data_IF_752131825329
#
_entry.id   IF_752131825329
#
_cell.length_a   1.000
_cell.length_b   1.000
_cell.length_c   1.000
_cell.angle_alpha   90.00
_cell.angle_beta   90.00
_cell.angle_gamma   90.00
#
_symmetry.space_group_name_H-M   'P 1'
#
loop_
_entity.id
_entity.type
_entity.pdbx_description
1 polymer ?
#
# COMPACT_ATOMS: atom_id res chain seq x y z
N UNK A 1 -9.72 20.90 -69.95
CA UNK A 1 -7.95 21.13 -68.76
C UNK A 1 -8.41 20.75 -67.56
N UNK A 2 -9.51 21.01 -67.21
CA UNK A 2 -9.63 20.70 -66.10
C UNK A 2 -9.78 19.71 -64.62
N UNK A 3 -10.11 18.78 -66.08
CA UNK A 3 -9.99 17.17 -65.71
C UNK A 3 -8.77 16.47 -65.57
N UNK A 4 -7.67 16.59 -65.91
CA UNK A 4 -5.96 16.58 -65.52
C UNK A 4 -5.50 17.19 -64.54
N UNK A 5 -6.15 18.16 -63.87
CA UNK A 5 -6.00 19.01 -62.83
C UNK A 5 -6.79 18.20 -61.86
N UNK A 6 -7.57 17.60 -61.54
CA UNK A 6 -8.40 17.20 -60.55
C UNK A 6 -7.71 15.88 -60.34
N UNK A 7 -7.05 15.01 -61.75
CA UNK A 7 -6.61 14.17 -61.20
C UNK A 7 -4.94 13.86 -60.57
N UNK A 8 -4.09 14.75 -61.04
CA UNK A 8 -2.97 15.71 -60.50
C UNK A 8 -3.39 15.87 -58.94
N UNK A 9 -4.40 16.57 -58.66
CA UNK A 9 -4.54 17.11 -57.44
C UNK A 9 -4.54 15.94 -56.04
N UNK A 10 -5.28 14.79 -56.85
CA UNK A 10 -6.02 13.77 -56.18
C UNK A 10 -4.47 12.71 -55.96
N UNK A 11 -3.79 12.44 -56.95
CA UNK A 11 -2.67 11.87 -56.86
C UNK A 11 -1.75 12.55 -55.68
N UNK A 12 -1.49 13.84 -56.24
CA UNK A 12 -0.78 14.22 -55.17
C UNK A 12 -1.36 14.26 -53.32
N UNK A 13 -2.32 14.29 -53.37
CA UNK A 13 -2.91 14.28 -52.14
C UNK A 13 -2.99 12.93 -51.16
N UNK A 14 -3.05 11.77 -52.24
CA UNK A 14 -2.61 10.65 -52.26
C UNK A 14 -0.98 10.21 -51.98
N UNK A 15 -0.34 10.81 -52.68
CA UNK A 15 0.92 10.82 -51.93
C UNK A 15 1.57 11.31 -50.88
N UNK A 16 1.10 12.15 -50.36
CA UNK A 16 1.25 12.79 -49.13
C UNK A 16 0.36 12.49 -47.96
N UNK A 17 -0.45 11.70 -48.09
CA UNK A 17 -1.01 10.86 -47.03
C UNK A 17 -0.63 9.31 -46.56
N UNK A 18 -0.11 9.50 -47.59
CA UNK A 18 0.94 7.63 -47.72
C UNK A 18 1.90 8.18 -47.07
N UNK A 19 2.68 9.56 -47.24
CA UNK A 19 3.92 9.56 -46.72
C UNK A 19 4.37 10.19 -45.35
N UNK A 20 2.89 10.62 -45.42
CA UNK A 20 2.51 11.68 -43.70
C UNK A 20 2.47 10.13 -42.77
N UNK A 21 1.47 8.70 -43.27
CA UNK A 21 1.38 7.77 -42.53
C UNK A 21 2.78 6.37 -42.59
N UNK A 22 3.46 6.85 -43.23
CA UNK A 22 5.03 5.68 -43.52
C UNK A 22 5.83 6.93 -42.17
N UNK A 23 5.83 8.22 -42.23
CA UNK A 23 6.63 8.97 -40.95
C UNK A 23 5.57 8.46 -39.70
N UNK A 24 4.56 8.27 -39.60
CA UNK A 24 4.18 8.14 -38.19
C UNK A 24 4.22 6.76 -37.26
N UNK A 25 4.22 6.05 -38.54
CA UNK A 25 4.75 4.68 -37.81
C UNK A 25 6.61 4.56 -37.39
N UNK A 26 7.06 4.93 -38.54
CA UNK A 26 8.46 5.10 -37.54
C UNK A 26 9.08 5.76 -36.31
N UNK A 27 7.78 7.06 -35.63
CA UNK A 27 8.12 7.35 -34.85
C UNK A 27 7.73 6.93 -33.28
N UNK A 28 6.78 5.66 -33.72
CA UNK A 28 6.23 4.88 -32.74
C UNK A 28 7.37 3.69 -32.70
N UNK A 29 8.24 3.53 -33.92
CA UNK A 29 9.15 2.20 -33.75
C UNK A 29 10.57 2.17 -32.67
N UNK A 30 10.54 3.79 -32.61
CA UNK A 30 11.16 4.27 -31.39
C UNK A 30 10.72 3.99 -29.89
N UNK A 31 11.17 2.87 -29.66
CA UNK A 31 10.77 2.18 -28.37
C UNK A 31 10.61 3.20 -27.00
N UNK A 32 9.74 3.83 -26.56
CA UNK A 32 10.07 4.33 -25.46
C UNK A 32 9.89 2.90 -24.80
N UNK A 33 10.64 2.41 -24.08
CA UNK A 33 10.91 2.11 -22.98
C UNK A 33 9.81 2.29 -21.68
N UNK A 34 8.95 1.51 -21.35
CA UNK A 34 8.10 2.18 -20.48
C UNK A 34 8.82 2.53 -19.41
N UNK A 35 9.19 3.46 -18.36
CA UNK A 35 9.53 3.22 -17.50
C UNK A 35 8.77 2.32 -16.38
N UNK A 36 8.86 1.14 -16.39
CA UNK A 36 8.03 0.34 -15.42
C UNK A 36 8.87 1.23 -14.11
N UNK A 37 8.40 1.77 -13.13
CA UNK A 37 8.19 1.90 -11.58
C UNK A 37 9.54 0.65 -11.15
N UNK A 38 10.47 1.11 -11.19
CA UNK A 38 11.60 0.33 -10.41
C UNK A 38 11.36 0.75 -8.67
N UNK A 39 10.44 -0.30 -7.87
CA UNK A 39 9.91 -0.37 -6.93
C UNK A 39 10.60 -0.05 -6.34
N UNK A 40 10.97 1.37 -5.52
CA UNK A 40 11.66 1.78 -4.40
C UNK A 40 11.09 1.09 -3.82
N UNK A 41 11.77 0.29 -2.83
CA UNK A 41 11.96 -0.64 -1.54
C UNK A 41 12.36 0.92 -0.81
N UNK A 42 11.31 2.02 -0.41
CA UNK A 42 11.61 2.39 0.57
C UNK A 42 11.97 1.73 1.99
N UNK A 43 13.10 1.68 2.24
CA UNK A 43 13.32 1.00 3.69
C UNK A 43 13.14 2.18 4.59
N UNK A 44 12.36 1.77 5.57
CA UNK A 44 12.17 2.62 6.40
C UNK A 44 12.99 2.66 7.80
N UNK A 45 12.99 4.28 7.77
CA UNK A 45 14.12 3.82 9.05
C UNK A 45 13.20 4.63 9.82
N UNK A 46 14.16 4.43 11.42
CA UNK A 46 14.09 4.80 12.59
C UNK A 46 13.75 6.09 12.16
N UNK A 47 13.10 7.30 12.56
CA UNK A 47 13.38 8.51 12.52
C UNK A 47 13.38 8.84 14.09
N UNK A 48 14.16 9.97 14.34
CA UNK A 48 14.73 10.70 15.89
C UNK A 48 13.16 11.63 15.95
N UNK A 49 12.85 12.54 14.51
CA UNK A 49 12.08 13.79 14.68
C UNK A 49 10.38 13.21 15.08
N UNK A 50 10.15 11.95 15.07
CA UNK A 50 8.78 12.00 15.21
C UNK A 50 8.43 11.76 16.67
N UNK A 51 8.97 12.60 17.64
CA UNK A 51 9.14 12.65 19.13
C UNK A 51 8.88 11.30 19.61
N UNK A 52 8.50 10.93 21.38
CA UNK A 52 9.12 10.34 22.31
C UNK A 52 7.81 9.96 22.75
N UNK A 53 6.54 9.32 21.83
CA UNK A 53 5.73 8.22 22.33
C UNK A 53 6.16 6.77 22.73
N UNK A 54 5.87 6.22 24.14
CA UNK A 54 6.35 4.84 23.71
C UNK A 54 5.23 3.64 24.44
N UNK A 55 4.42 2.84 23.77
CA UNK A 55 3.54 2.18 24.24
C UNK A 55 4.15 0.53 24.06
N UNK A 56 4.53 -0.26 25.59
CA UNK A 56 5.25 -0.98 25.79
C UNK A 56 4.78 -2.36 24.88
N UNK A 57 5.34 -3.08 24.17
CA UNK A 57 4.45 -4.18 24.03
C UNK A 57 5.46 -5.42 24.03
N UNK A 58 4.87 -7.23 23.74
CA UNK A 58 5.72 -7.96 24.35
C UNK A 58 6.68 -8.16 23.07
N UNK A 59 7.82 -7.89 23.06
CA UNK A 59 9.12 -8.10 22.09
C UNK A 59 10.42 -8.03 22.69
N UNK A 60 11.49 -9.12 21.97
CA UNK A 60 13.06 -8.76 22.74
C UNK A 60 13.33 -7.84 21.76
N UNK A 61 13.00 -7.85 20.84
CA UNK A 61 14.12 -6.55 19.87
C UNK A 61 13.98 -5.03 20.49
N UNK A 62 14.55 -4.34 21.28
CA UNK A 62 14.55 -3.18 21.61
C UNK A 62 14.47 -2.04 19.79
N UNK A 63 14.66 -2.58 18.53
CA UNK A 63 14.63 -2.29 17.43
C UNK A 63 13.22 -2.15 17.21
N UNK A 64 12.35 -3.20 17.29
CA UNK A 64 11.02 -3.94 16.44
C UNK A 64 10.17 -2.95 17.72
N UNK A 65 10.75 -2.40 19.46
CA UNK A 65 10.00 -1.89 19.87
C UNK A 65 10.00 -0.26 19.31
N UNK A 66 10.96 0.26 18.98
CA UNK A 66 11.13 1.81 18.32
C UNK A 66 10.29 1.81 17.10
N UNK A 67 10.08 0.66 15.93
CA UNK A 67 9.40 0.67 14.57
C UNK A 67 8.21 0.23 15.20
N UNK A 68 7.61 -0.33 16.31
CA UNK A 68 5.97 0.18 16.67
C UNK A 68 5.52 1.28 17.08
N UNK A 69 6.70 1.62 18.09
CA UNK A 69 6.60 3.22 18.77
C UNK A 69 6.33 4.16 17.52
N UNK A 70 6.49 4.28 16.54
CA UNK A 70 7.11 5.12 15.01
C UNK A 70 5.60 4.56 14.38
N UNK A 71 5.24 3.40 14.27
CA UNK A 71 3.69 2.77 13.73
C UNK A 71 2.82 3.41 14.29
N UNK A 72 2.50 3.59 15.56
CA UNK A 72 1.69 4.12 16.01
C UNK A 72 1.49 5.76 16.33
N UNK A 73 2.98 6.26 16.37
CA UNK A 73 2.96 8.14 16.31
C UNK A 73 2.66 8.60 15.23
N UNK A 74 2.51 7.63 14.26
CA UNK A 74 2.55 8.01 12.65
C UNK A 74 0.57 7.40 12.06
N UNK A 75 0.34 6.73 13.18
CA UNK A 75 -0.98 6.16 12.87
C UNK A 75 -1.63 7.60 13.61
N UNK A 76 -1.38 7.95 14.50
CA UNK A 76 -2.11 9.07 15.35
C UNK A 76 -1.50 10.30 14.00
N UNK A 77 -0.41 10.61 13.90
CA UNK A 77 -0.81 11.10 12.84
C UNK A 77 -1.11 11.30 11.38
N UNK A 78 -1.94 10.50 10.96
CA UNK A 78 -3.38 10.30 10.08
C UNK A 78 -2.24 9.65 8.82
N UNK A 79 -0.64 8.94 9.47
CA UNK A 79 -0.27 8.72 8.26
C UNK A 79 0.08 7.14 8.23
N UNK A 80 -1.12 6.51 7.46
CA UNK A 80 -1.66 4.90 7.75
C UNK A 80 0.16 4.11 6.41
N UNK A 81 0.34 5.02 5.65
CA UNK A 81 1.18 3.96 4.83
C UNK A 81 2.68 3.70 5.80
N UNK A 82 2.95 4.87 5.86
CA UNK A 82 4.41 4.96 7.04
C UNK A 82 4.22 3.89 7.81
N UNK A 83 3.43 4.36 8.65
CA UNK A 83 2.39 2.96 9.76
C UNK A 83 3.14 1.63 9.53
N UNK A 84 2.55 1.22 8.90
CA UNK A 84 2.36 0.00 7.76
C UNK A 84 3.46 -0.20 7.35
N UNK A 85 4.60 0.35 6.58
CA UNK A 85 5.75 -0.12 6.44
C UNK A 85 7.07 0.20 7.62
N UNK A 86 6.52 0.52 8.78
CA UNK A 86 7.23 0.74 9.69
C UNK A 86 6.68 -0.39 11.11
N UNK A 87 5.57 -0.88 10.84
CA UNK A 87 4.89 -2.09 11.66
C UNK A 87 5.23 -3.70 10.73
N UNK A 88 5.68 -3.38 9.79
CA UNK A 88 6.08 -4.25 8.25
C UNK A 88 7.46 -4.62 9.15
N UNK A 89 8.36 -3.35 9.08
CA UNK A 89 9.76 -3.82 9.85
C UNK A 89 9.72 -4.20 10.98
N UNK A 90 9.37 -3.47 12.12
CA UNK A 90 9.11 -4.56 13.21
C UNK A 90 8.66 -5.62 13.39
N UNK A 91 8.80 -6.63 11.96
CA UNK A 91 8.06 -7.88 12.27
C UNK A 91 9.08 -8.58 11.75
N UNK A 92 10.30 -8.12 10.97
CA UNK A 92 11.38 -9.07 10.31
C UNK A 92 12.04 -8.47 11.20
N UNK A 93 12.49 -7.67 12.20
CA UNK A 93 13.11 -7.82 13.54
C UNK A 93 12.74 -8.76 14.97
N UNK A 94 11.48 -8.95 14.82
CA UNK A 94 10.73 -9.70 15.86
C UNK A 94 9.71 -10.54 15.00
N UNK A 95 9.75 -11.90 14.47
CA UNK A 95 8.54 -12.57 13.82
C UNK A 95 7.53 -12.98 15.00
N UNK A 96 8.12 -12.92 16.36
CA UNK A 96 6.98 -13.08 17.35
C UNK A 96 6.32 -12.05 18.10
N UNK A 97 6.62 -10.82 17.42
CA UNK A 97 6.14 -9.25 18.05
C UNK A 97 4.47 -9.46 17.48
N UNK A 98 3.63 -9.76 18.26
CA UNK A 98 1.89 -9.83 18.18
C UNK A 98 1.58 -8.98 17.53
N UNK A 99 1.71 -7.50 18.04
CA UNK A 99 1.18 -6.20 18.51
C UNK A 99 2.11 -5.48 17.09
N UNK A 100 3.14 -5.96 16.65
CA UNK A 100 3.75 -5.99 15.18
C UNK A 100 2.75 -5.88 14.13
N UNK A 101 2.19 -7.21 14.38
CA UNK A 101 1.18 -7.59 13.38
C UNK A 101 -0.34 -7.52 13.29
N UNK A 102 -0.76 -6.97 14.87
CA UNK A 102 -1.55 -6.25 14.92
C UNK A 102 -1.74 -4.32 14.48
N UNK A 103 -0.50 -4.18 14.34
CA UNK A 103 -0.10 -2.53 14.30
C UNK A 103 -0.68 -2.57 12.60
N UNK A 104 -0.08 -3.74 11.19
CA UNK A 104 0.29 -3.88 9.95
C UNK A 104 -1.59 -3.95 9.72
N UNK A 105 -2.34 -4.79 10.07
CA UNK A 105 -3.85 -5.03 9.90
C UNK A 105 -4.31 -4.12 10.23
N UNK A 106 -3.58 -2.95 11.53
CA UNK A 106 -4.58 -1.44 12.20
C UNK A 106 -4.60 -0.53 10.91
N UNK A 107 -3.35 -0.74 10.17
CA UNK A 107 -2.87 0.41 9.36
C UNK A 107 -3.48 0.32 8.06
N UNK A 108 -3.79 -0.91 7.27
CA UNK A 108 -4.27 -1.54 6.56
C UNK A 108 -6.14 -1.21 6.52
N UNK A 109 -6.72 -0.92 7.37
CA UNK A 109 -7.71 -1.26 7.78
C UNK A 109 -8.88 0.01 7.64
N UNK A 110 -10.42 0.07 7.25
CA UNK A 110 -10.84 1.54 7.41
C UNK A 110 -10.26 2.67 8.45
N UNK A 111 -10.41 3.78 8.27
CA UNK A 111 -10.40 4.70 8.79
C UNK A 111 -11.59 6.02 8.56
N UNK A 112 -11.77 7.08 9.20
CA UNK A 112 -12.42 8.05 9.55
C UNK A 112 -12.59 8.55 7.71
N UNK A 113 -11.22 9.09 7.17
CA UNK A 113 -11.30 9.56 6.26
C UNK A 113 -10.96 9.01 4.79
N UNK A 114 -10.75 7.42 5.04
CA UNK A 114 -10.94 6.22 3.62
C UNK A 114 -11.23 5.49 3.80
N UNK A 115 -12.31 4.05 3.17
CA UNK A 115 -12.49 2.83 3.75
C UNK A 115 -11.31 2.30 3.17
N UNK A 116 -11.80 0.99 3.45
CA UNK A 116 -10.57 0.02 3.55
C UNK A 116 -10.38 0.06 2.15
N UNK A 117 -9.36 -0.23 1.02
CA UNK A 117 -9.20 -0.13 0.07
C UNK A 117 -9.48 -2.10 -0.20
N UNK A 118 -10.24 -2.86 -1.42
CA UNK A 118 -10.15 -4.12 -1.23
C UNK A 118 -8.78 -4.59 -1.61
N UNK A 119 -7.93 -4.26 -1.95
CA UNK A 119 -6.59 -5.21 -2.58
C UNK A 119 -5.81 -5.28 -0.81
N UNK A 120 -6.38 -4.57 -0.05
CA UNK A 120 -5.72 -4.12 1.32
C UNK A 120 -6.05 -5.54 2.45
N UNK A 121 -7.44 -5.89 2.03
CA UNK A 121 -8.05 -6.87 3.00
C UNK A 121 -7.47 -8.18 3.28
N UNK A 122 -6.87 -8.64 2.36
CA UNK A 122 -6.17 -9.87 2.12
C UNK A 122 -5.10 -9.84 3.43
N UNK A 123 -4.42 -9.03 3.16
CA UNK A 123 -2.71 -8.64 3.60
C UNK A 123 -3.57 -8.21 5.47
N UNK A 124 -4.27 -7.06 5.54
CA UNK A 124 -4.56 -7.16 7.11
C UNK A 124 -5.71 -7.90 7.52
N UNK A 125 -6.21 -8.83 7.07
CA UNK A 125 -6.62 -10.31 7.40
C UNK A 125 -5.23 -11.12 7.65
N UNK A 126 -4.27 -11.65 7.48
CA UNK A 126 -3.46 -12.65 7.25
C UNK A 126 -2.62 -11.66 8.96
N UNK A 127 -2.56 -10.47 8.64
CA UNK A 127 -1.47 -10.15 9.94
C UNK A 127 -2.27 -10.33 11.16
N UNK A 128 -3.78 -9.90 11.13
CA UNK A 128 -4.78 -10.15 12.39
C UNK A 128 -4.56 -11.77 12.29
N UNK A 129 -4.35 -12.40 11.58
CA UNK A 129 -4.33 -14.13 11.72
C UNK A 129 -3.18 -14.31 12.97
N UNK A 130 -1.76 -13.59 12.30
CA UNK A 130 -0.53 -13.76 12.78
C UNK A 130 -0.58 -13.53 13.95
N UNK A 131 -1.35 -12.52 14.28
CA UNK A 131 -1.35 -11.47 15.82
C UNK A 131 -2.31 -12.72 16.92
N UNK A 132 -3.27 -13.05 16.16
CA UNK A 132 -4.23 -13.88 17.24
C UNK A 132 -2.94 -15.49 17.26
N UNK A 133 -2.90 -16.14 16.73
CA UNK A 133 -1.76 -17.35 16.66
C UNK A 133 -0.44 -16.53 17.33
N UNK A 134 -0.53 -15.54 17.90
CA UNK A 134 0.91 -14.96 18.36
C UNK A 134 0.24 -15.06 20.38
N UNK A 135 -1.02 -14.36 20.34
CA UNK A 135 -1.54 -13.74 21.63
C UNK A 135 -1.44 -14.43 22.75
N UNK A 136 -1.64 -15.97 22.67
CA UNK A 136 -1.03 -16.53 23.92
C UNK A 136 0.47 -16.02 24.49
N UNK A 137 1.27 -15.30 23.86
CA UNK A 137 2.27 -15.00 24.55
C UNK A 137 2.53 -14.12 24.84
N UNK A 138 1.85 -12.93 24.68
CA UNK A 138 1.48 -11.58 25.54
C UNK A 138 0.45 -11.28 25.93
N UNK A 139 0.97 -9.82 26.90
CA UNK A 139 -0.21 -9.61 27.71
C UNK A 139 -1.17 -10.06 27.81
N UNK A 140 -2.09 -9.73 28.90
CA UNK A 140 -3.82 -9.39 28.57
C UNK A 140 -4.09 -8.31 27.72
N UNK A 141 -3.80 -7.58 27.83
CA UNK A 141 -3.85 -6.30 27.34
C UNK A 141 -3.74 -6.12 25.51
N UNK A 142 -3.01 -6.71 25.76
CA UNK A 142 -2.26 -6.86 23.99
C UNK A 142 -3.47 -7.91 23.16
N UNK A 143 -3.77 -8.81 24.10
CA UNK A 143 -4.34 -10.28 23.72
C UNK A 143 -5.87 -9.26 23.43
N UNK A 144 -6.17 -8.30 24.29
CA UNK A 144 -7.32 -7.75 24.63
C UNK A 144 -7.50 -6.75 23.21
N UNK A 145 -6.40 -6.27 22.72
CA UNK A 145 -6.38 -4.83 21.26
C UNK A 145 -6.15 -6.01 20.22
N UNK A 146 -5.91 -7.29 20.36
CA UNK A 146 -5.88 -8.28 19.55
C UNK A 146 -7.11 -8.74 18.81
N UNK A 147 -7.96 -9.00 20.19
CA UNK A 147 -9.00 -9.64 19.99
C UNK A 147 -10.22 -8.64 19.66
N UNK A 148 -10.06 -7.22 20.24
CA UNK A 148 -10.82 -6.07 19.42
C UNK A 148 -10.78 -5.63 18.18
N UNK A 149 -9.80 -5.61 17.64
CA UNK A 149 -9.38 -5.47 16.20
C UNK A 149 -10.25 -6.94 15.56
N UNK A 150 -10.04 -7.76 15.82
CA UNK A 150 -10.69 -9.14 15.18
C UNK A 150 -11.97 -8.94 14.83
N UNK A 151 -12.78 -8.44 15.93
CA UNK A 151 -14.18 -7.92 15.88
C UNK A 151 -14.45 -6.83 14.67
N UNK A 152 -13.66 -5.88 14.57
CA UNK A 152 -13.60 -5.08 13.43
C UNK A 152 -13.42 -5.40 12.15
N UNK A 153 -12.42 -6.53 11.82
CA UNK A 153 -11.72 -6.94 10.52
C UNK A 153 -12.12 -8.41 10.12
N UNK A 154 -13.20 -8.43 9.53
CA UNK A 154 -13.25 -9.54 9.16
C UNK A 154 -12.57 -10.49 7.70
N UNK A 155 -13.10 -11.52 7.45
CA UNK A 155 -12.20 -12.19 5.94
C UNK A 155 -12.93 -11.66 5.09
N UNK A 156 -13.94 -10.45 5.22
CA UNK A 156 -14.91 -10.00 3.83
C UNK A 156 -15.23 -8.78 4.27
N UNK A 157 -14.84 -7.86 3.92
CA UNK A 157 -15.54 -6.19 4.31
C UNK A 157 -16.89 -6.66 4.63
N UNK A 158 -17.36 -6.10 5.90
CA UNK A 158 -18.62 -6.04 6.36
C UNK A 158 -19.48 -4.62 6.10
N UNK A 159 -20.23 -4.57 5.03
CA UNK A 159 -21.41 -3.74 4.32
C UNK A 159 -22.20 -2.84 5.59
N UNK A 160 -22.37 -3.81 6.66
CA UNK A 160 -23.35 -3.71 7.24
C UNK A 160 -22.19 -3.73 8.45
N UNK A 161 -21.69 -2.64 9.07
CA UNK A 161 -21.30 -2.07 10.88
C UNK A 161 -21.60 -1.62 12.08
N UNK A 162 -22.87 -2.06 12.44
CA UNK A 162 -23.84 -1.61 13.18
C UNK A 162 -23.72 -2.19 14.46
N UNK A 163 -23.66 -3.88 14.37
CA UNK A 163 -23.44 -4.45 15.23
C UNK A 163 -21.47 -4.05 15.97
N UNK A 164 -20.89 -3.14 15.42
CA UNK A 164 -19.68 -3.03 15.86
C UNK A 164 -19.47 -1.60 17.05
N UNK A 165 -20.63 -1.04 17.12
CA UNK A 165 -21.40 0.16 18.10
C UNK A 165 -22.10 0.14 19.05
#
# INVERSE_FOLDING_TARGET
MLILYRKKLITLCFCLSLCFCLLLNLVISGGVKALTPNPISHKTSLSKDLGNYHHPVTTKSPEAQGYFDQGLTLIYGFNHGEAGDSFQEATKLDPNCAMCYWGIALALGPHINSPMNDKDVSQAYQALAKAQQLANQVSPSEQAYIKALSHRYGQKPQKDRSSLC
#
